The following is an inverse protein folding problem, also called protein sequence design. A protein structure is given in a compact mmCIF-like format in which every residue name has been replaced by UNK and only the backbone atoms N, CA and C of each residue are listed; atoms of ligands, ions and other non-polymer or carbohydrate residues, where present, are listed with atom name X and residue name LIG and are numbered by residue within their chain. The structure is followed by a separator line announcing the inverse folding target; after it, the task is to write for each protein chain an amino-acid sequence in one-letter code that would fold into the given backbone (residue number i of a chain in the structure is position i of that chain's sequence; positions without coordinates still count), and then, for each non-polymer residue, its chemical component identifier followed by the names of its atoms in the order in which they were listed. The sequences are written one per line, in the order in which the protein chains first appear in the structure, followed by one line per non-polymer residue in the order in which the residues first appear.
data_IF_124436066040
#
_entry.id   IF_124436066040
#
_cell.length_a   1.000
_cell.length_b   1.000
_cell.length_c   1.000
_cell.angle_alpha   90.00
_cell.angle_beta   90.00
_cell.angle_gamma   90.00
#
_symmetry.space_group_name_H-M   'P 1'
#
loop_
_entity.id
_entity.type
_entity.pdbx_description
1 polymer ?
#
# COMPACT_ATOMS: atom_id res chain seq x y z
N UNK A 1 0.74 -3.56 11.53
CA UNK A 1 -0.44 -3.53 11.52
C UNK A 1 -0.75 -1.85 11.65
N UNK A 2 0.14 -0.77 12.30
CA UNK A 2 -0.42 0.85 12.55
C UNK A 2 -0.91 0.96 11.06
N UNK A 3 0.32 0.94 10.28
CA UNK A 3 0.47 1.77 8.79
C UNK A 3 -1.04 1.17 8.16
N UNK A 4 -1.20 -0.09 7.77
CA UNK A 4 -1.59 -0.88 6.84
C UNK A 4 -3.60 -0.33 7.16
N UNK A 5 -3.56 -0.54 8.63
CA UNK A 5 -4.83 0.13 9.48
C UNK A 5 -5.28 1.48 9.36
N UNK A 6 -4.22 2.85 9.09
CA UNK A 6 -4.20 3.86 9.29
C UNK A 6 -4.69 4.09 8.10
N UNK A 7 -3.89 3.57 7.00
CA UNK A 7 -4.52 3.61 5.48
C UNK A 7 -5.49 3.18 4.96
N UNK A 8 -5.78 1.82 5.32
CA UNK A 8 -7.44 1.52 4.79
C UNK A 8 -8.38 1.90 5.38
N UNK A 9 -8.29 3.05 7.06
CA UNK A 9 -9.29 3.85 7.23
C UNK A 9 -9.03 5.07 6.43
N UNK A 10 -8.30 5.74 5.51
CA UNK A 10 -8.17 6.84 4.55
C UNK A 10 -8.85 6.42 3.52
N UNK A 11 -8.48 5.55 3.25
CA UNK A 11 -9.38 4.77 1.63
C UNK A 11 -10.77 4.48 2.18
N UNK A 12 -11.15 3.73 3.03
CA UNK A 12 -12.60 3.58 3.42
C UNK A 12 -13.53 5.35 3.40
N UNK A 13 -12.47 6.02 4.21
CA UNK A 13 -13.04 7.49 4.41
C UNK A 13 -13.37 8.20 3.11
N UNK A 14 -12.49 8.03 2.02
CA UNK A 14 -12.72 8.59 0.43
C UNK A 14 -14.17 8.29 0.22
N UNK A 15 -14.50 7.23 0.48
CA UNK A 15 -15.79 6.44 -0.15
C UNK A 15 -17.12 7.10 0.70
N UNK A 16 -16.97 7.72 1.88
CA UNK A 16 -18.11 7.67 2.85
C UNK A 16 -19.18 8.31 2.31
N UNK A 17 -19.35 9.24 1.33
CA UNK A 17 -20.51 9.49 0.80
C UNK A 17 -21.21 8.91 0.17
N UNK A 18 -21.01 7.70 -0.54
CA UNK A 18 -21.66 6.34 -1.09
C UNK A 18 -20.91 7.00 -2.73
N UNK A 19 -20.28 7.79 -3.00
CA UNK A 19 -20.22 7.83 -4.97
C UNK A 19 -18.71 6.73 -4.59
N UNK A 20 -18.99 5.84 -5.43
CA UNK A 20 -18.09 5.25 -6.42
C UNK A 20 -16.92 5.90 -6.94
N UNK A 21 -16.86 6.70 -7.03
CA UNK A 21 -15.47 7.05 -8.18
C UNK A 21 -14.55 7.11 -7.09
N UNK A 22 -13.26 7.05 -7.51
CA UNK A 22 -12.18 6.92 -7.34
C UNK A 22 -11.52 8.70 -7.15
N UNK A 23 -10.75 8.65 -5.58
CA UNK A 23 -10.01 9.79 -5.20
C UNK A 23 -8.60 9.37 -5.12
N UNK A 24 -7.80 10.38 -5.18
CA UNK A 24 -6.47 10.48 -4.80
C UNK A 24 -6.26 10.32 -3.02
N UNK A 25 -5.70 9.11 -2.70
CA UNK A 25 -5.63 9.31 -1.17
C UNK A 25 -4.30 10.41 -0.90
N UNK A 26 -4.81 10.92 0.41
CA UNK A 26 -3.50 12.20 0.68
C UNK A 26 -3.74 11.77 2.36
N UNK A 27 -2.70 12.12 3.16
CA UNK A 27 -2.40 11.97 4.27
C UNK A 27 -1.35 10.60 4.58
N UNK A 28 -0.93 10.71 5.57
CA UNK A 28 0.07 9.78 6.38
C UNK A 28 1.20 9.24 5.08
N UNK A 29 1.12 7.42 5.18
CA UNK A 29 2.28 7.13 4.09
C UNK A 29 2.06 7.53 2.21
N UNK A 30 0.57 7.76 2.80
CA UNK A 30 -0.08 8.37 1.29
C UNK A 30 1.00 9.37 0.33
N UNK A 31 1.63 9.91 1.16
CA UNK A 31 2.37 11.64 0.58
C UNK A 31 3.71 10.82 -0.22
N UNK A 32 4.10 9.95 0.43
CA UNK A 32 5.20 9.11 -0.30
C UNK A 32 4.97 7.49 -0.94
N UNK A 33 4.28 6.99 -0.68
CA UNK A 33 3.65 5.35 -1.50
C UNK A 33 2.12 5.50 -1.91
N UNK A 34 1.92 5.19 -3.46
CA UNK A 34 0.47 4.97 -3.59
C UNK A 34 0.04 3.36 -2.57
N UNK A 35 1.13 2.69 -2.63
CA UNK A 35 0.47 1.20 -2.05
C UNK A 35 1.07 1.40 -0.59
N UNK A 36 0.44 2.52 0.18
CA UNK A 36 0.70 2.31 1.33
C UNK A 36 0.30 1.58 2.45
N UNK A 37 -1.14 0.47 2.34
CA UNK A 37 -1.57 -0.17 3.02
C UNK A 37 -0.73 -1.12 2.68
N UNK A 38 -0.38 -2.13 1.25
CA UNK A 38 0.68 -2.85 0.85
C UNK A 38 1.70 -2.83 1.58
N UNK A 39 2.27 -1.84 1.45
CA UNK A 39 3.54 -1.48 2.48
C UNK A 39 3.84 -2.29 3.75
N UNK A 40 2.56 -1.42 4.25
CA UNK A 40 2.37 -1.70 5.88
C UNK A 40 2.11 -3.14 6.64
N UNK A 41 1.29 -3.69 5.50
CA UNK A 41 1.17 -5.20 5.74
C UNK A 41 2.53 -6.53 5.01
N UNK A 42 3.15 -5.66 4.31
CA UNK A 42 4.41 -6.44 3.90
C UNK A 42 5.75 -6.21 4.97
N UNK A 43 5.45 -5.06 5.89
CA UNK A 43 6.21 -5.00 7.19
C UNK A 43 6.12 -5.57 8.07
N UNK A 44 4.35 -6.01 8.56
CA UNK A 44 3.83 -6.55 9.58
C UNK A 44 4.25 -8.07 9.32
N UNK A 45 4.32 -8.87 8.35
CA UNK A 45 4.47 -10.12 7.77
C UNK A 45 5.96 -10.22 7.54
N UNK A 46 6.31 -9.47 7.27
CA UNK A 46 8.49 -9.43 7.62
C UNK A 46 7.96 -9.89 9.51
N UNK A 47 7.99 -8.85 10.18
CA UNK A 47 8.17 -8.76 11.62
C UNK A 47 7.48 -9.95 12.27
N UNK A 48 6.17 -10.27 11.53
CA UNK A 48 5.73 -11.93 12.26
C UNK A 48 6.69 -13.22 11.70
N UNK A 49 7.33 -13.28 10.78
CA UNK A 49 8.72 -14.03 10.13
C UNK A 49 9.54 -14.01 10.73
N UNK A 50 10.09 -13.03 11.26
CA UNK A 50 11.42 -12.46 11.68
C UNK A 50 10.86 -13.18 13.67
N UNK A 51 9.69 -12.46 14.06
CA UNK A 51 9.10 -13.25 15.30
C UNK A 51 9.26 -15.01 15.65
N UNK A 52 8.26 -15.07 14.91
CA UNK A 52 7.97 -16.49 14.70
C UNK A 52 9.23 -17.79 14.42
N UNK A 53 10.37 -17.06 13.38
CA UNK A 53 11.28 -17.91 12.82
C UNK A 53 11.07 -19.14 12.12
N UNK A 54 9.59 -19.51 12.02
CA UNK A 54 9.22 -20.55 11.04
C UNK A 54 8.92 -20.39 9.62
N UNK A 55 9.46 -22.01 8.96
CA UNK A 55 9.46 -21.52 7.59
C UNK A 55 8.19 -21.01 7.04
N UNK A 56 6.87 -21.27 7.16
CA UNK A 56 5.67 -21.60 6.83
C UNK A 56 5.47 -19.58 7.08
N UNK A 57 6.02 -19.01 8.42
CA UNK A 57 5.65 -17.62 8.25
C UNK A 57 6.65 -17.13 7.54
N UNK A 58 8.16 -17.09 7.49
CA UNK A 58 8.84 -16.55 5.89
C UNK A 58 7.84 -16.83 4.51
N UNK A 59 7.66 -18.21 4.19
CA UNK A 59 6.87 -18.73 2.94
C UNK A 59 5.47 -17.28 2.60
N UNK A 60 5.18 -17.26 3.75
CA UNK A 60 4.21 -16.27 4.14
C UNK A 60 3.93 -14.39 3.54
N UNK A 61 5.32 -14.42 4.60
CA UNK A 61 5.62 -13.15 4.13
C UNK A 61 6.33 -12.96 2.64
N UNK A 62 7.19 -13.73 2.01
CA UNK A 62 7.37 -13.76 0.88
C UNK A 62 6.56 -13.81 -0.53
N UNK A 63 5.57 -14.78 0.47
CA UNK A 63 3.98 -14.63 -0.84
C UNK A 63 3.28 -13.25 -0.51
N UNK A 64 3.10 -12.74 0.53
CA UNK A 64 2.48 -11.51 0.68
C UNK A 64 3.30 -10.14 -0.51
N UNK A 65 4.88 -10.26 -0.31
CA UNK A 65 5.49 -9.26 -0.95
C UNK A 65 5.51 -9.42 -2.36
N UNK A 66 5.44 -10.87 -3.03
CA UNK A 66 5.33 -11.10 -4.28
C UNK A 66 3.87 -10.90 -4.79
N UNK A 67 2.89 -10.68 -4.22
CA UNK A 67 1.53 -10.47 -4.40
C UNK A 67 1.13 -8.91 -4.50
N UNK A 68 1.95 -8.28 -3.30
CA UNK A 68 1.16 -7.09 -3.02
C UNK A 68 2.00 -5.98 -4.12
N UNK A 69 3.52 -6.16 -3.88
CA UNK A 69 4.34 -5.44 -4.66
C UNK A 69 3.91 -5.12 -6.27
N UNK A 70 3.48 -5.83 -7.17
CA UNK A 70 3.11 -5.99 -8.73
C UNK A 70 2.12 -5.61 -8.36
N UNK A 71 0.80 -5.33 -7.63
CA UNK A 71 -0.38 -5.02 -7.25
C UNK A 71 -0.24 -3.39 -7.14
N UNK A 72 1.18 -2.91 -6.11
CA UNK A 72 0.57 -1.70 -5.78
C UNK A 72 1.52 -0.73 -7.02
N UNK A 73 2.37 -1.46 -7.80
CA UNK A 73 2.75 -1.03 -9.11
C UNK A 73 1.89 -0.48 -9.89
N UNK A 74 1.29 -1.42 -10.52
CA UNK A 74 -0.69 -1.37 -11.01
C UNK A 74 -1.33 -0.35 -10.71
N UNK A 75 -1.80 -0.52 -9.16
CA UNK A 75 -2.19 0.83 -8.89
C UNK A 75 -1.46 1.71 -8.61
N UNK A 76 -0.31 1.81 -8.72
CA UNK A 76 0.36 3.67 -8.91
C UNK A 76 0.17 3.97 -10.49
N UNK A 77 0.46 2.90 -11.80
CA UNK A 77 0.08 3.27 -13.11
C UNK A 77 -1.07 3.72 -13.27
N UNK A 78 -2.15 3.18 -12.64
CA UNK A 78 -3.22 3.22 -12.68
C UNK A 78 -3.97 5.01 -12.42
N UNK A 79 -3.31 4.91 -11.25
CA UNK A 79 -3.37 6.81 -10.77
C UNK A 79 -2.87 7.53 -11.71
N UNK A 80 -1.39 7.03 -12.29
CA UNK A 80 -1.09 8.10 -13.08
C UNK A 80 -1.67 8.35 -14.49
N UNK A 81 -2.07 7.08 -14.58
CA UNK A 81 -3.23 7.36 -15.95
C UNK A 81 -4.39 8.02 -15.55
N UNK A 82 -5.49 7.47 -14.57
CA UNK A 82 -6.88 8.22 -14.55
C UNK A 82 -6.44 9.99 -14.00
N UNK A 83 -5.65 10.03 -13.74
CA UNK A 83 -5.58 11.36 -12.70
C UNK A 83 -4.62 12.62 -13.22
N UNK A 84 -4.70 13.32 -14.06
CA UNK A 84 -4.00 14.54 -14.59
C UNK A 84 -2.69 15.24 -13.22
N UNK A 85 -3.49 15.59 -12.07
CA UNK A 85 -3.45 15.95 -10.78
C UNK A 85 -2.25 15.15 -10.03
N UNK A 86 -2.12 13.77 -10.77
CA UNK A 86 -1.43 12.84 -9.57
C UNK A 86 -0.28 13.46 -9.11
N UNK A 87 0.46 13.29 -7.83
CA UNK A 87 2.00 13.45 -6.93
C UNK A 87 2.85 12.83 -7.82
N UNK A 88 3.64 13.57 -8.83
CA UNK A 88 4.82 12.64 -9.38
C UNK A 88 5.75 12.05 -9.19
N UNK A 89 6.29 12.65 -7.74
CA UNK A 89 7.08 12.31 -6.56
C UNK A 89 6.54 11.33 -5.43
N UNK A 90 5.47 10.30 -5.93
CA UNK A 90 5.04 9.44 -5.04
C UNK A 90 5.48 8.24 -5.54
N UNK A 91 5.97 7.38 -5.09
CA UNK A 91 6.03 6.20 -5.47
C UNK A 91 5.21 4.88 -5.21
N UNK A 92 5.28 3.56 -5.99
CA UNK A 92 4.27 2.77 -5.94
C UNK A 92 4.44 1.85 -4.69
N UNK A 93 5.37 1.24 -4.36
CA UNK A 93 5.42 0.57 -3.10
C UNK A 93 6.46 1.30 -1.67
N UNK A 94 7.27 1.37 -2.39
CA UNK A 94 8.69 1.56 -1.07
C UNK A 94 8.86 3.20 -1.19
N UNK A 95 8.85 4.32 -0.38
CA UNK A 95 9.18 5.17 -0.26
C UNK A 95 10.39 5.71 -0.75
N UNK A 96 10.56 6.37 -1.68
CA UNK A 96 11.73 7.35 -2.22
C UNK A 96 12.77 6.00 -3.45
N UNK A 97 12.45 4.75 -3.38
CA UNK A 97 12.77 4.15 -4.36
C UNK A 97 11.89 3.28 -5.25
N UNK A 98 10.90 3.09 -5.59
CA UNK A 98 9.93 2.23 -6.44
C UNK A 98 8.71 2.67 -6.16
#
# INVERSE_FOLDING_TARGET
MVINITSDSILRNLRKNGKSDYKIPYGGLFEYVSGANFFGECIEWAGYALLTRTLPAFAFAFFTLCNLAPRAYQHHRWYQQKFDKYPKDRKAFIPFVI
#
